data_IF_760371330308
#
_entry.id   IF_760371330308
#
_cell.length_a   1.000
_cell.length_b   1.000
_cell.length_c   1.000
_cell.angle_alpha   90.00
_cell.angle_beta   90.00
_cell.angle_gamma   90.00
#
_symmetry.space_group_name_H-M   'P 1'
#
loop_
_entity.id
_entity.type
_entity.pdbx_description
1 polymer ?
#
# COMPACT_ATOMS: atom_id res chain seq x y z
N UNK A 1 -21.15 -17.86 -3.30
CA UNK A 1 -20.48 -17.01 -2.31
C UNK A 1 -20.28 -17.48 -1.15
N UNK A 2 -21.35 -17.55 -0.26
CA UNK A 2 -21.57 -18.50 0.95
C UNK A 2 -21.40 -19.52 0.81
N UNK A 3 -21.44 -20.42 0.44
CA UNK A 3 -20.96 -21.97 0.30
C UNK A 3 -19.81 -22.01 0.12
N UNK A 4 -18.78 -21.35 -0.78
CA UNK A 4 -17.66 -21.23 -1.32
C UNK A 4 -16.83 -21.10 -0.21
N UNK A 5 -16.91 -19.99 0.68
CA UNK A 5 -16.41 -19.65 1.72
C UNK A 5 -16.21 -20.18 2.59
N UNK A 6 -17.65 -20.90 3.12
CA UNK A 6 -17.56 -21.96 4.11
C UNK A 6 -16.95 -23.62 3.47
N UNK A 7 -16.72 -23.78 2.53
CA UNK A 7 -15.89 -25.02 1.58
C UNK A 7 -14.59 -24.39 2.04
N UNK A 8 -14.24 -23.67 1.48
CA UNK A 8 -12.68 -22.96 1.70
C UNK A 8 -12.04 -23.26 3.39
N UNK A 9 -12.78 -22.48 4.23
CA UNK A 9 -12.45 -22.39 5.46
C UNK A 9 -12.80 -23.38 6.14
N UNK A 10 -13.12 -24.92 6.10
CA UNK A 10 -13.56 -25.89 6.20
C UNK A 10 -12.39 -26.97 5.56
N UNK A 11 -11.95 -26.68 4.81
CA UNK A 11 -10.74 -27.10 4.19
C UNK A 11 -9.37 -26.54 4.99
N UNK A 12 -9.19 -25.55 5.21
CA UNK A 12 -7.85 -24.62 5.51
C UNK A 12 -7.42 -24.32 4.87
N UNK A 13 -8.73 -23.37 3.66
CA UNK A 13 -8.30 -22.74 2.43
C UNK A 13 -8.48 -21.20 2.48
N UNK A 14 -8.80 -20.68 3.78
CA UNK A 14 -9.20 -19.62 4.26
C UNK A 14 -8.38 -18.74 3.60
N UNK A 15 -7.23 -18.59 2.75
CA UNK A 15 -6.61 -17.49 2.53
C UNK A 15 -6.83 -17.25 0.82
N UNK A 16 -7.51 -18.49 0.30
CA UNK A 16 -8.10 -18.16 -1.10
C UNK A 16 -9.71 -17.38 -0.86
N UNK A 17 -10.33 -17.20 0.17
CA UNK A 17 -11.87 -16.45 0.51
C UNK A 17 -11.63 -14.92 -0.38
N UNK A 18 -10.28 -14.68 0.15
CA UNK A 18 -10.62 -12.85 -0.63
C UNK A 18 -10.58 -13.31 -2.03
N UNK A 19 -9.61 -14.20 -2.75
CA UNK A 19 -9.76 -14.54 -4.54
C UNK A 19 -11.33 -14.08 -4.55
N UNK A 20 -12.01 -15.55 -4.03
CA UNK A 20 -13.79 -15.72 -4.43
C UNK A 20 -14.14 -14.38 -4.16
N UNK A 21 -14.68 -13.43 -2.96
CA UNK A 21 -14.77 -12.09 -2.84
C UNK A 21 -14.61 -11.44 -4.06
N UNK A 22 -13.40 -11.15 -4.50
CA UNK A 22 -12.73 -10.49 -5.30
C UNK A 22 -13.34 -10.82 -7.07
N UNK A 23 -13.59 -11.76 -7.21
CA UNK A 23 -13.89 -12.33 -8.27
C UNK A 23 -15.46 -12.07 -8.59
N UNK A 24 -16.08 -12.15 -7.57
CA UNK A 24 -17.81 -12.02 -7.54
C UNK A 24 -17.62 -10.45 -7.79
N UNK A 25 -17.20 -9.70 -7.27
CA UNK A 25 -17.17 -8.23 -7.04
C UNK A 25 -16.86 -7.79 -8.45
N UNK A 26 -16.20 -8.29 -8.97
CA UNK A 26 -14.96 -7.71 -9.79
C UNK A 26 -16.49 -8.48 -11.34
N UNK A 27 -16.93 -9.34 -11.42
CA UNK A 27 -18.01 -9.48 -11.62
C UNK A 27 -19.63 -8.39 -12.07
N UNK A 28 -19.54 -7.42 -11.24
CA UNK A 28 -20.86 -6.40 -11.19
C UNK A 28 -19.60 -5.59 -11.50
N UNK A 29 -18.12 -4.63 -10.82
CA UNK A 29 -17.54 -3.95 -10.85
C UNK A 29 -16.25 -4.24 -10.71
N UNK A 30 -15.34 -4.32 -12.12
CA UNK A 30 -13.85 -4.17 -11.64
C UNK A 30 -13.05 -3.23 -10.58
N UNK A 31 -13.80 -1.52 -10.78
CA UNK A 31 -13.05 -0.61 -10.70
C UNK A 31 -13.28 -0.92 -8.69
N UNK A 32 -14.32 -1.52 -8.44
CA UNK A 32 -14.74 -1.87 -6.95
C UNK A 32 -13.94 -2.70 -6.21
N UNK A 33 -13.73 -3.73 -7.31
CA UNK A 33 -12.81 -4.85 -7.25
C UNK A 33 -11.14 -4.75 -7.02
N UNK A 34 -10.76 -3.63 -7.51
CA UNK A 34 -10.00 -3.44 -7.43
C UNK A 34 -9.19 -2.33 -6.07
N UNK A 35 -10.02 -1.74 -6.01
CA UNK A 35 -9.77 -0.85 -4.89
C UNK A 35 -10.36 -2.12 -3.39
N UNK A 36 -10.68 -2.95 -3.56
CA UNK A 36 -11.13 -3.90 -2.60
C UNK A 36 -9.61 -4.72 -2.02
N UNK A 37 -9.56 -5.04 -3.22
CA UNK A 37 -7.77 -5.83 -3.77
C UNK A 37 -6.91 -5.14 -3.15
N UNK A 38 -6.43 -3.82 -2.94
CA UNK A 38 -5.15 -3.28 -2.74
C UNK A 38 -5.37 -2.58 -1.21
N UNK A 39 -6.42 -2.30 -0.55
CA UNK A 39 -6.93 -2.26 1.13
C UNK A 39 -6.26 -2.99 1.96
N UNK A 40 -7.15 -4.40 1.25
CA UNK A 40 -7.00 -5.67 1.31
C UNK A 40 -5.43 -6.23 1.54
N UNK A 41 -4.67 -6.62 0.48
CA UNK A 41 -3.39 -6.65 -0.16
C UNK A 41 -3.09 -6.55 -1.39
N UNK A 42 -2.05 -4.87 -0.96
CA UNK A 42 -1.25 -5.23 -0.27
C UNK A 42 -1.42 -4.77 1.64
N UNK A 43 -2.04 -3.35 1.47
CA UNK A 43 -1.94 -2.88 2.66
C UNK A 43 -2.51 -2.93 4.14
N UNK A 44 -3.76 -3.62 4.53
CA UNK A 44 -3.61 -4.92 4.98
C UNK A 44 -2.70 -5.92 5.83
N UNK A 45 -2.46 -7.07 4.57
CA UNK A 45 -1.66 -7.64 4.65
C UNK A 45 -0.18 -7.23 5.67
N UNK A 46 -0.02 -5.94 4.93
CA UNK A 46 1.64 -5.76 5.01
C UNK A 46 1.24 -4.53 6.46
N UNK A 47 0.51 -4.25 7.09
CA UNK A 47 -0.13 -3.87 8.49
C UNK A 47 -0.02 -4.86 9.71
N UNK A 48 -0.81 -6.47 8.88
CA UNK A 48 -1.23 -7.49 10.14
C UNK A 48 0.36 -8.16 9.97
N UNK A 49 1.38 -8.24 8.99
CA UNK A 49 2.27 -9.09 9.20
C UNK A 49 3.64 -8.00 10.11
N UNK A 50 4.01 -6.75 9.62
CA UNK A 50 4.75 -6.19 10.09
C UNK A 50 4.85 -4.97 10.73
N UNK A 51 3.36 -4.66 10.98
CA UNK A 51 3.05 -4.00 11.77
C UNK A 51 2.92 -4.12 13.72
N UNK A 52 3.45 -2.72 14.42
CA UNK A 52 3.09 -3.34 15.83
C UNK A 52 1.54 -2.97 16.43
N UNK A 53 1.94 -3.24 17.74
CA UNK A 53 0.15 -2.47 17.90
C UNK A 53 -0.66 -2.11 18.38
N UNK A 54 0.36 -0.66 18.36
CA UNK A 54 -0.23 0.25 18.00
C UNK A 54 -0.44 0.96 16.86
N UNK A 55 0.29 0.43 15.91
CA UNK A 55 -0.05 1.01 14.52
C UNK A 55 -1.15 0.12 14.02
N UNK A 56 -1.32 -1.52 14.65
CA UNK A 56 -2.32 -2.21 13.93
C UNK A 56 -4.03 -1.58 14.46
N UNK A 57 -4.06 -1.17 15.87
CA UNK A 57 -5.12 -0.49 16.17
C UNK A 57 -5.44 1.10 15.65
N UNK A 58 -4.24 1.80 15.00
CA UNK A 58 -4.66 3.03 14.91
C UNK A 58 -4.98 2.90 13.04
N UNK A 59 -4.60 1.71 11.97
CA UNK A 59 -4.34 1.75 10.82
C UNK A 59 -5.20 0.61 10.14
N UNK A 60 -4.89 -0.82 11.06
CA UNK A 60 -5.06 -1.50 10.62
C UNK A 60 -6.50 -1.85 10.68
N UNK A 61 -7.34 -1.93 12.27
CA UNK A 61 -8.50 -2.38 12.67
C UNK A 61 -9.38 -1.23 11.39
N UNK A 62 -9.26 0.11 11.51
CA UNK A 62 -10.14 1.34 10.90
C UNK A 62 -9.91 0.83 9.31
N UNK A 63 -8.83 -0.07 8.41
CA UNK A 63 -8.91 -0.54 6.99
C UNK A 63 -9.55 -1.53 7.03
N UNK A 64 -9.49 -2.86 8.25
CA UNK A 64 -10.22 -3.75 8.02
C UNK A 64 -11.87 -3.24 8.33
N UNK A 65 -12.15 -2.42 8.81
CA UNK A 65 -13.65 -2.35 9.36
C UNK A 65 -14.25 -1.20 7.78
N UNK A 66 -13.44 -0.78 7.25
CA UNK A 66 -13.71 -0.01 5.54
C UNK A 66 -14.01 1.32 6.39
N UNK A 67 -13.42 1.90 7.59
CA UNK A 67 -13.88 2.80 7.93
C UNK A 67 -12.35 4.07 7.73
N UNK A 68 -11.73 3.54 6.91
CA UNK A 68 -10.19 3.94 6.06
C UNK A 68 -10.17 3.33 5.19
N UNK A 69 -9.45 3.72 3.77
CA UNK A 69 -9.00 3.36 2.73
C UNK A 69 -7.56 3.59 2.82
N UNK A 70 -7.02 2.38 2.31
CA UNK A 70 -5.12 2.63 1.74
C UNK A 70 -5.20 2.52 0.63
N UNK A 71 -3.83 3.24 0.22
CA UNK A 71 -3.05 3.28 -0.91
C UNK A 71 -1.66 2.58 -0.84
N UNK A 72 -0.52 2.09 -1.83
CA UNK A 72 0.41 1.83 -1.66
C UNK A 72 1.35 2.25 -2.72
N UNK A 73 2.58 3.13 -1.77
CA UNK A 73 3.12 3.52 -2.76
C UNK A 73 4.54 3.30 -3.18
N UNK A 74 4.17 2.08 -4.02
CA UNK A 74 5.89 1.89 -4.48
C UNK A 74 6.41 2.19 -5.90
N UNK A 75 5.32 2.37 -6.46
CA UNK A 75 6.16 2.74 -8.21
C UNK A 75 6.37 4.05 -8.44
N UNK A 76 7.65 4.14 -8.88
CA UNK A 76 7.81 5.44 -9.52
C UNK A 76 7.73 5.92 -11.06
N UNK A 77 8.34 6.96 -12.04
CA UNK A 77 8.13 6.76 -13.05
C UNK A 77 8.57 6.80 -13.85
N UNK A 78 10.09 6.01 -13.12
CA UNK A 78 11.40 5.55 -14.13
C UNK A 78 11.34 4.38 -13.84
N UNK A 79 10.57 3.80 -12.24
CA UNK A 79 10.77 2.35 -11.68
C UNK A 79 9.50 1.73 -12.05
N UNK A 80 9.63 0.47 -12.07
CA UNK A 80 8.13 -0.39 -12.23
C UNK A 80 8.78 -1.77 -11.53
N UNK A 81 9.20 -2.86 -12.72
CA UNK A 81 9.52 -3.99 -12.02
C UNK A 81 10.52 -4.33 -11.37
N UNK A 82 11.92 -3.08 -11.93
CA UNK A 82 13.04 -3.34 -10.95
C UNK A 82 12.15 -2.44 -9.56
N UNK A 83 11.71 -2.88 -8.46
CA UNK A 83 11.38 -2.13 -7.25
C UNK A 83 12.40 -2.04 -6.29
N UNK A 84 13.51 -2.40 -6.58
CA UNK A 84 14.55 -2.14 -5.67
C UNK A 84 15.60 -0.52 -6.15
N UNK A 85 14.76 -0.08 -7.51
CA UNK A 85 15.67 1.30 -8.05
C UNK A 85 14.82 2.54 -7.49
N UNK A 86 13.91 2.39 -6.46
CA UNK A 86 13.78 3.80 -6.20
C UNK A 86 14.52 4.76 -6.00
N UNK A 87 13.84 6.35 -5.81
CA UNK A 87 14.67 7.52 -5.69
C UNK A 87 13.85 8.25 -5.04
N UNK A 88 12.86 8.15 -4.36
CA UNK A 88 12.17 8.48 -3.09
C UNK A 88 13.08 8.20 -2.14
N UNK A 89 12.98 9.61 -1.35
CA UNK A 89 14.05 9.46 0.01
C UNK A 89 13.61 9.51 1.15
N UNK A 90 13.73 9.25 2.07
CA UNK A 90 13.44 9.51 3.43
C UNK A 90 14.56 9.57 4.71
N UNK A 91 14.64 10.95 5.10
CA UNK A 91 15.68 11.20 5.46
C UNK A 91 15.04 11.39 6.77
N UNK A 92 16.13 11.32 7.76
CA UNK A 92 15.48 11.07 9.15
C UNK A 92 16.10 12.50 9.77
N UNK A 93 15.18 13.50 10.21
CA UNK A 93 15.07 14.43 11.17
C UNK A 93 14.81 14.63 12.51
N UNK A 94 15.07 14.04 13.82
CA UNK A 94 15.31 13.78 15.12
C UNK A 94 14.34 12.89 15.00
N UNK A 95 12.95 13.07 15.58
CA UNK A 95 11.74 12.22 15.66
C UNK A 95 10.93 11.93 14.72
N UNK A 96 11.58 12.28 13.57
CA UNK A 96 10.29 12.16 12.23
C UNK A 96 11.78 11.91 11.13
N UNK A 97 10.63 11.41 9.82
CA UNK A 97 11.43 11.16 8.50
C UNK A 97 10.67 12.10 7.48
N UNK A 98 11.78 13.20 6.45
CA UNK A 98 11.21 13.71 5.75
C UNK A 98 11.75 13.46 4.26
N UNK A 99 10.05 13.03 3.63
CA UNK A 99 9.79 12.34 2.40
C UNK A 99 9.87 13.10 1.33
N UNK A 100 10.29 13.09 0.73
CA UNK A 100 10.74 13.47 -0.60
C UNK A 100 11.23 12.61 -2.05
N UNK A 101 9.80 12.76 -3.00
CA UNK A 101 9.81 11.94 -4.11
C UNK A 101 8.37 11.95 -5.00
N UNK A 102 8.23 10.77 -5.93
CA UNK A 102 7.44 11.04 -6.47
C UNK A 102 6.78 9.13 -6.73
N UNK A 103 5.54 8.91 -6.66
CA UNK A 103 5.29 8.09 -6.69
C UNK A 103 3.98 7.91 -7.82
N UNK A 104 3.87 6.76 -8.78
CA UNK A 104 3.32 7.10 -9.86
C UNK A 104 2.35 5.64 -9.44
N UNK A 105 0.87 5.93 -10.51
CA UNK A 105 0.07 4.75 -10.75
C UNK A 105 -0.16 4.51 -9.90
N UNK A 106 -0.65 4.82 -8.47
CA UNK A 106 -1.10 4.84 -6.83
C UNK A 106 -2.55 4.63 -7.23
N UNK A 107 -3.24 3.66 -6.89
CA UNK A 107 -4.89 3.02 -6.78
C UNK A 107 -5.03 3.31 -4.94
N UNK A 108 -5.95 4.19 -5.28
CA UNK A 108 -6.63 5.10 -3.89
C UNK A 108 -6.02 5.99 -3.58
N UNK A 109 -4.57 6.42 -4.36
CA UNK A 109 -4.12 7.67 -4.21
C UNK A 109 -4.51 8.91 -3.73
N UNK A 110 -5.66 9.50 -4.36
CA UNK A 110 -6.30 10.47 -4.10
C UNK A 110 -7.50 10.33 -2.60
N UNK A 111 -7.87 9.34 -3.03
CA UNK A 111 -9.02 8.81 -2.17
C UNK A 111 -9.09 8.15 -0.84
N UNK A 112 -7.52 7.59 -0.45
CA UNK A 112 -7.14 7.10 0.48
C UNK A 112 -7.21 7.57 1.42
N UNK A 113 -7.21 7.12 2.92
CA UNK A 113 -6.84 7.87 4.06
C UNK A 113 -5.04 7.76 4.47
N UNK A 114 -4.60 6.87 4.32
CA UNK A 114 -3.55 6.70 4.29
C UNK A 114 -2.89 5.30 3.69
N UNK A 115 -1.66 5.57 3.59
CA UNK A 115 -0.33 5.12 2.41
C UNK A 115 0.72 4.48 3.02
N UNK A 116 0.82 3.17 2.57
CA UNK A 116 1.58 2.19 3.12
C UNK A 116 3.60 2.87 1.76
N UNK A 117 4.10 3.72 2.26
CA UNK A 117 4.90 4.25 1.22
C UNK A 117 6.56 3.89 1.40
N UNK A 118 7.49 2.82 0.50
CA UNK A 118 8.09 2.91 0.05
C UNK A 118 9.88 3.48 -0.21
N UNK A 119 10.49 4.15 0.95
CA UNK A 119 10.94 5.15 0.55
C UNK A 119 12.47 5.01 0.68
N UNK A 120 14.00 5.54 -0.11
CA UNK A 120 15.40 4.88 0.37
C UNK A 120 15.81 6.04 1.56
N UNK A 121 16.26 5.29 3.13
CA UNK A 121 16.68 5.78 3.91
C UNK A 121 18.30 5.34 3.78
N UNK A 122 19.07 4.45 3.38
CA UNK A 122 20.33 4.39 2.83
C UNK A 122 20.82 3.84 1.33
N UNK A 123 21.28 5.08 0.46
CA UNK A 123 21.48 4.93 -0.58
C UNK A 123 22.67 3.64 -0.56
N UNK A 124 23.65 3.97 0.58
CA UNK A 124 24.96 2.91 0.65
C UNK A 124 24.46 1.54 0.13
N UNK A 125 23.26 1.27 1.49
CA UNK A 125 23.02 0.04 1.67
C UNK A 125 21.83 -0.88 0.30
N UNK A 126 21.86 -0.23 -1.09
CA UNK A 126 21.70 -0.62 -2.49
C UNK A 126 19.63 -0.63 -1.85
N UNK A 127 19.39 -2.31 -2.38
CA UNK A 127 18.03 -2.86 -2.00
C UNK A 127 17.74 -3.23 -0.25
N UNK A 128 18.90 -3.05 0.39
CA UNK A 128 18.58 -2.80 1.89
C UNK A 128 18.54 -1.34 2.50
N UNK A 129 18.82 -0.67 1.91
CA UNK A 129 18.50 0.87 2.15
C UNK A 129 17.31 1.30 1.75
N UNK A 130 15.71 0.68 1.70
CA UNK A 130 14.68 0.72 1.23
C UNK A 130 13.85 0.83 3.16
N UNK A 131 13.49 1.43 2.98
CA UNK A 131 12.43 1.53 4.12
C UNK A 131 11.07 1.54 3.72
N UNK A 132 9.74 1.58 4.59
CA UNK A 132 8.70 1.36 4.29
C UNK A 132 8.16 2.07 5.58
N UNK A 133 6.93 3.08 5.11
CA UNK A 133 6.25 4.00 5.89
C UNK A 133 4.70 4.14 6.36
N UNK A 134 4.19 4.34 7.19
CA UNK A 134 2.37 4.57 7.11
C UNK A 134 2.48 6.22 7.33
N UNK A 135 1.90 6.31 6.08
CA UNK A 135 1.65 7.89 5.97
C UNK A 135 0.13 8.31 5.87
N UNK A 136 -0.21 9.43 6.95
CA UNK A 136 -2.04 9.52 6.19
C UNK A 136 -1.66 10.63 5.29
N UNK A 137 -2.55 10.43 4.22
CA UNK A 137 -2.53 11.30 3.22
C UNK A 137 -3.11 13.00 3.04
N UNK A 138 -3.27 12.85 4.64
CA UNK A 138 -3.81 14.64 4.73
C UNK A 138 -2.32 14.93 5.71
N UNK A 139 -1.25 14.13 5.45
CA UNK A 139 0.13 14.87 5.64
C UNK A 139 0.66 16.08 5.06
N UNK A 140 0.44 17.24 5.83
CA UNK A 140 1.72 18.40 4.65
C UNK A 140 2.69 17.94 3.76
N UNK A 141 2.51 17.93 2.85
CA UNK A 141 3.43 17.56 1.84
C UNK A 141 3.21 16.08 1.06
N UNK A 142 2.12 15.71 1.10
CA UNK A 142 1.45 14.76 0.43
C UNK A 142 0.02 15.47 -0.10
N UNK A 143 0.72 15.25 -1.71
CA UNK A 143 0.03 16.04 -2.75
C UNK A 143 -0.33 15.20 -3.74
N UNK A 144 -1.39 14.79 -4.15
CA UNK A 144 -1.72 14.45 -5.71
C UNK A 144 -1.72 15.09 -6.63
N UNK A 145 -0.63 15.22 -7.37
CA UNK A 145 0.22 15.46 -8.35
C UNK A 145 -0.83 15.86 -10.02
N UNK A 146 -1.45 14.16 -10.07
CA UNK A 146 -2.04 13.90 -11.08
C UNK A 146 -3.33 12.94 -11.19
N UNK A 147 -4.23 12.64 -11.96
CA UNK A 147 -4.97 11.87 -11.91
C UNK A 147 -4.90 10.90 -13.03
N UNK A 148 -4.48 9.92 -12.93
CA UNK A 148 -4.55 9.13 -14.53
C UNK A 148 -5.92 8.77 -15.28
N UNK A 149 -5.77 9.48 -16.52
CA UNK A 149 -6.69 9.31 -17.47
C UNK A 149 -6.30 7.38 -17.84
N UNK A 150 -8.04 6.85 -17.82
CA UNK A 150 -7.49 5.39 -17.75
C UNK A 150 -8.66 4.81 -18.88
N UNK A 151 -8.78 4.20 -19.73
CA UNK A 151 -9.48 3.54 -20.74
C UNK A 151 -10.61 2.87 -19.66
N UNK A 152 -10.63 2.36 -18.94
CA UNK A 152 -11.41 1.50 -18.10
C UNK A 152 -11.41 1.55 -16.26
N UNK A 153 -12.12 0.58 -15.69
CA UNK A 153 -12.15 1.20 -14.18
C UNK A 153 -12.45 2.68 -13.30
N UNK A 154 -12.90 3.70 -14.01
CA UNK A 154 -12.95 4.92 -13.75
C UNK A 154 -13.36 5.43 -12.21
N UNK A 155 -13.91 4.61 -12.06
CA UNK A 155 -14.63 4.56 -10.04
C UNK A 155 -13.81 4.24 -9.45
N UNK A 156 -12.07 3.60 -9.09
CA UNK A 156 -10.82 3.35 -8.76
C UNK A 156 -9.72 4.62 -9.54
N UNK A 157 -10.05 5.52 -8.14
CA UNK A 157 -8.68 6.62 -9.09
C UNK A 157 -7.39 5.59 -8.92
N UNK A 158 -6.50 6.55 -9.68
CA UNK A 158 -5.22 6.20 -9.80
C UNK A 158 -4.06 7.35 -9.96
N UNK A 159 -3.28 7.58 -9.14
CA UNK A 159 -2.81 8.99 -8.67
C UNK A 159 -1.23 8.59 -9.07
N UNK A 160 -0.88 9.89 -9.37
CA UNK A 160 0.50 10.38 -8.95
C UNK A 160 0.84 11.22 -8.02
N UNK A 161 1.65 10.48 -7.01
CA UNK A 161 1.74 11.51 -5.66
C UNK A 161 3.07 11.91 -5.71
N UNK A 162 3.13 13.49 -5.08
CA UNK A 162 4.49 13.97 -4.72
C UNK A 162 4.45 14.47 -3.41
N UNK A 163 5.31 13.81 -2.72
CA UNK A 163 5.95 14.19 -1.46
C UNK A 163 7.11 15.22 -1.51
N UNK A 164 6.88 16.41 -0.85
CA UNK A 164 7.51 17.66 -1.13
C UNK A 164 7.85 17.83 0.54
N UNK A 165 8.84 17.61 1.04
CA UNK A 165 9.14 17.73 2.68
C UNK A 165 7.81 17.04 3.56
N UNK A 166 7.52 15.85 2.92
CA UNK A 166 6.37 15.45 3.48
C UNK A 166 6.67 14.65 5.43
N UNK A 167 6.39 15.49 6.31
CA UNK A 167 6.90 15.07 7.46
C UNK A 167 6.27 14.05 8.79
N UNK A 168 6.93 12.98 8.59
CA UNK A 168 6.29 11.74 8.84
C UNK A 168 7.02 11.42 10.13
N UNK A 169 6.15 11.03 11.05
CA UNK A 169 6.92 10.80 12.68
C UNK A 169 7.67 9.33 12.85
N UNK A 170 8.69 9.09 13.50
CA UNK A 170 10.06 7.85 13.34
C UNK A 170 8.66 6.59 13.86
N UNK A 171 7.81 6.97 14.19
CA UNK A 171 6.77 5.74 15.19
C UNK A 171 6.07 5.26 14.05
N UNK A 172 5.67 5.75 13.07
CA UNK A 172 5.06 5.48 11.66
C UNK A 172 6.12 4.62 10.75
N UNK A 173 7.27 4.58 10.88
CA UNK A 173 8.08 3.35 10.59
C UNK A 173 8.14 2.04 10.41
N UNK A 174 7.27 1.75 9.21
CA UNK A 174 6.52 0.36 9.49
C UNK A 174 8.13 -0.61 9.62
N UNK A 175 7.64 -1.68 10.45
CA UNK A 175 8.77 -2.64 10.68
C UNK A 175 10.58 -2.23 10.77
N UNK A 176 11.52 -2.32 10.76
CA UNK A 176 12.89 -2.13 10.73
C UNK A 176 13.38 -1.09 9.64
N UNK A 177 14.31 0.05 9.62
CA UNK A 177 14.51 0.66 8.36
C UNK A 177 15.68 -0.51 7.57
N UNK A 178 15.47 -0.29 6.21
CA UNK A 178 16.24 -1.37 5.50
C UNK A 178 14.85 -3.01 4.87
N UNK A 179 14.09 -2.75 5.67
CA UNK A 179 12.98 -3.26 5.22
C UNK A 179 12.33 -3.66 4.18
N UNK A 180 12.30 -2.49 3.78
CA UNK A 180 11.03 -2.00 3.00
C UNK A 180 10.96 -2.70 1.66
N UNK A 181 11.69 -2.94 0.97
CA UNK A 181 12.05 -4.19 -0.26
C UNK A 181 11.13 -5.57 0.45
N UNK A 182 11.21 -6.16 1.45
CA UNK A 182 11.26 -7.24 1.48
C UNK A 182 9.76 -6.98 1.95
N UNK A 183 9.21 -6.15 2.81
CA UNK A 183 7.84 -6.23 3.12
C UNK A 183 6.99 -5.59 1.88
N UNK A 184 7.58 -4.69 0.73
CA UNK A 184 6.28 -4.87 -0.21
C UNK A 184 6.47 -5.87 -1.64
N UNK A 185 7.39 -7.12 -1.30
CA UNK A 185 7.38 -8.02 -1.93
C UNK A 185 6.13 -8.68 -1.15
N UNK A 186 6.24 -8.89 -0.08
CA UNK A 186 5.54 -10.04 0.69
C UNK A 186 4.46 -9.97 0.43
N UNK A 187 3.77 -8.36 0.23
CA UNK A 187 2.52 -7.64 0.10
C UNK A 187 2.15 -8.13 -1.38
N UNK A 188 2.99 -7.73 -1.85
CA UNK A 188 2.67 -8.09 -3.46
C UNK A 188 2.56 -9.38 -4.14
N UNK A 189 2.99 -10.61 -3.26
CA UNK A 189 2.58 -11.62 -3.47
C UNK A 189 1.25 -12.34 -3.51
N UNK A 190 0.85 -12.37 -2.27
CA UNK A 190 -0.77 -11.98 -2.00
C UNK A 190 -1.50 -11.49 -2.99
N UNK A 191 -1.30 -10.30 -3.10
CA UNK A 191 -1.79 -9.12 -3.71
C UNK A 191 -2.49 -9.82 -5.42
N UNK A 192 -1.02 -10.82 -5.97
CA UNK A 192 -1.47 -11.12 -7.45
C UNK A 192 -2.33 -12.29 -7.73
N UNK A 193 -2.70 -12.94 -6.57
CA UNK A 193 -3.46 -13.91 -6.78
C UNK A 193 -5.06 -12.99 -7.07
N UNK A 194 -5.88 -11.93 -6.18
CA UNK A 194 -6.64 -11.70 -6.43
C UNK A 194 -6.57 -11.04 -7.66
N UNK A 195 -5.63 -10.42 -8.21
CA UNK A 195 -5.43 -9.42 -9.48
C UNK A 195 -5.93 -10.47 -10.59
N UNK A 196 -5.57 -11.67 -11.28
CA UNK A 196 -5.64 -12.48 -11.81
C UNK A 196 -6.95 -13.06 -12.09
#
# INVERSE_FOLDING_TARGET
>A
IVSRLEFLNNVGLDYLALAVILEEIAAGDGATSTVVSVNNCPVCSILMAFGNADQKERFLKPLARGDMLGAFCLTEPHVGSEAGGLKTTAVRDGDQYVLNGVKQFITSGKNGDVAIVMAVTDRSAGKKGISAFIVPTSTPGYTVARIEDKMGQHASDTAQILFDNCRVPAENLLGDEGMGLKIALSGLEGGRIGIA
#
